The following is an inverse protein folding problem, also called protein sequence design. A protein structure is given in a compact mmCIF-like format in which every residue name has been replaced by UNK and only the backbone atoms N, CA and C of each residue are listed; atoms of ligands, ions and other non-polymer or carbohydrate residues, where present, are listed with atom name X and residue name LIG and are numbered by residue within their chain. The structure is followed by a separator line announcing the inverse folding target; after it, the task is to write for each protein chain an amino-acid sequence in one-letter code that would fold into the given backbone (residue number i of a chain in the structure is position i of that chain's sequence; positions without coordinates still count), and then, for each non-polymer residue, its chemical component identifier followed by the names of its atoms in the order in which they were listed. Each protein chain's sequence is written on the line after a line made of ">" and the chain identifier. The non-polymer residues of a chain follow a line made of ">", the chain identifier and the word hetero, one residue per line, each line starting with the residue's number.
data_IF_688031335951
#
_entry.id   IF_688031335951
#
_cell.length_a   1.000
_cell.length_b   1.000
_cell.length_c   1.000
_cell.angle_alpha   90.00
_cell.angle_beta   90.00
_cell.angle_gamma   90.00
#
_symmetry.space_group_name_H-M   'P 1'
#
loop_
_entity.id
_entity.type
_entity.pdbx_description
1 polymer ?
#
# COMPACT_ATOMS: atom_id res chain seq x y z
N UNK A 1 6.20 -1.74 13.97
CA UNK A 1 5.94 -3.07 14.29
C UNK A 1 5.38 -3.70 13.03
N UNK A 2 6.18 -4.69 12.42
CA UNK A 2 6.30 -4.82 11.35
C UNK A 2 4.73 -6.23 10.83
N UNK A 3 4.28 -6.07 10.18
CA UNK A 3 2.96 -7.18 9.79
C UNK A 3 3.87 -8.36 10.07
N UNK A 4 3.10 -9.17 10.11
CA UNK A 4 3.75 -10.57 10.59
C UNK A 4 3.38 -11.56 9.37
N UNK A 5 1.96 -10.94 8.82
CA UNK A 5 1.36 -11.90 7.65
C UNK A 5 0.45 -10.97 6.92
N UNK A 6 0.43 -11.44 5.60
CA UNK A 6 -0.64 -10.21 4.67
C UNK A 6 -1.93 -10.39 4.46
N UNK A 7 -2.62 -11.31 5.36
CA UNK A 7 -3.33 -11.92 6.07
C UNK A 7 -4.19 -10.89 6.54
N UNK A 8 -3.01 -9.91 7.63
CA UNK A 8 -3.33 -8.96 8.73
C UNK A 8 -3.35 -7.57 8.01
N UNK A 9 -3.07 -7.21 6.20
CA UNK A 9 -3.28 -6.40 5.70
C UNK A 9 -4.44 -6.29 5.59
N UNK A 10 -5.57 -5.26 6.12
CA UNK A 10 -6.75 -5.35 5.79
C UNK A 10 -6.96 -3.83 4.82
N UNK A 11 -8.03 -4.17 3.83
CA UNK A 11 -8.00 -2.78 3.58
C UNK A 11 -8.27 -1.66 4.22
N UNK A 12 -7.88 -0.72 4.88
CA UNK A 12 -8.66 1.12 4.98
C UNK A 12 -9.87 1.05 4.59
N UNK A 13 -9.76 1.32 3.21
CA UNK A 13 -10.78 1.68 1.94
C UNK A 13 -10.46 0.94 0.67
N UNK A 14 -11.53 0.45 0.17
CA UNK A 14 -12.01 -0.38 -0.68
C UNK A 14 -12.81 0.09 -1.74
N UNK A 15 -12.53 0.97 -2.52
CA UNK A 15 -13.35 0.99 -4.04
C UNK A 15 -13.38 0.38 -5.37
N UNK A 16 -13.79 1.02 -6.13
CA UNK A 16 -13.78 -0.17 -7.53
C UNK A 16 -12.14 0.56 -8.15
N UNK A 17 -12.08 1.62 -8.62
CA UNK A 17 -10.68 1.80 -8.80
C UNK A 17 -9.21 1.93 -8.15
N UNK A 18 -9.76 2.19 -6.74
CA UNK A 18 -8.94 2.79 -5.97
C UNK A 18 -8.73 2.15 -4.36
N UNK A 19 -7.94 0.91 -3.69
CA UNK A 19 -7.43 0.56 -2.45
C UNK A 19 -6.94 1.09 -1.86
N UNK A 20 -7.04 1.59 -0.73
CA UNK A 20 -6.17 1.81 0.49
C UNK A 20 -6.05 0.97 1.55
N UNK A 21 -4.61 1.66 2.01
CA UNK A 21 -4.24 0.20 3.23
C UNK A 21 -3.11 0.80 4.14
N UNK A 22 -3.36 0.72 5.38
CA UNK A 22 -2.53 1.64 6.33
C UNK A 22 -1.92 0.82 7.18
N UNK A 23 0.30 0.57 7.25
CA UNK A 23 0.20 0.55 8.20
C UNK A 23 -0.22 1.03 9.79
N UNK A 24 0.78 -0.59 10.18
CA UNK A 24 0.48 -0.01 11.69
C UNK A 24 1.03 1.08 12.59
N UNK A 25 2.73 2.01 11.55
CA UNK A 25 3.21 2.80 12.13
C UNK A 25 1.80 4.06 11.52
N UNK A 26 0.89 3.66 10.63
CA UNK A 26 -0.27 5.00 10.44
C UNK A 26 0.40 5.52 8.97
N UNK A 27 1.16 4.99 8.10
CA UNK A 27 1.53 5.25 7.26
C UNK A 27 0.32 5.29 6.37
N UNK A 28 -0.28 5.46 5.05
CA UNK A 28 -1.25 5.22 4.16
C UNK A 28 -0.12 4.81 3.06
N UNK A 29 -0.83 3.80 2.43
CA UNK A 29 -0.45 3.51 1.24
C UNK A 29 -1.81 3.24 0.23
N UNK A 30 -1.88 3.37 -0.87
CA UNK A 30 -3.08 3.94 -2.56
C UNK A 30 -2.22 2.75 -3.62
N UNK A 31 -3.10 2.09 -3.99
CA UNK A 31 -3.42 1.53 -4.97
C UNK A 31 -4.20 2.17 -5.70
N UNK A 32 -3.84 2.58 -6.88
CA UNK A 32 -4.91 3.26 -7.83
C UNK A 32 -4.59 2.00 -9.19
N UNK A 33 -5.97 1.81 -9.70
CA UNK A 33 -5.98 0.77 -10.69
C UNK A 33 -5.64 1.21 -12.03
N UNK A 34 -6.00 2.21 -12.26
CA UNK A 34 -5.94 2.77 -13.85
C UNK A 34 -4.71 3.34 -13.84
N UNK A 35 -3.44 3.78 -12.91
CA UNK A 35 -2.40 3.86 -12.96
C UNK A 35 -1.36 2.20 -13.03
N UNK A 36 -1.64 1.31 -12.22
CA UNK A 36 -0.99 0.14 -12.03
C UNK A 36 -0.04 0.21 -10.88
N UNK A 37 -0.67 0.84 -10.12
CA UNK A 37 0.70 1.62 -9.22
C UNK A 37 0.29 1.72 -7.74
N UNK A 38 0.80 1.32 -6.63
CA UNK A 38 0.75 1.79 -5.05
C UNK A 38 1.76 2.57 -5.01
N UNK A 39 1.11 4.18 -4.41
CA UNK A 39 1.41 5.05 -3.78
C UNK A 39 1.83 4.44 -2.24
N UNK A 40 3.43 4.94 -1.51
CA UNK A 40 3.22 5.16 -0.41
C UNK A 40 3.23 6.27 -0.01
N UNK A 41 2.85 6.71 1.19
CA UNK A 41 2.37 8.06 1.34
C UNK A 41 4.20 8.61 2.26
N UNK A 42 4.73 9.17 1.99
CA UNK A 42 6.20 9.66 2.20
C UNK A 42 6.42 10.09 3.64
N UNK A 43 5.33 10.75 3.78
CA UNK A 43 5.26 11.07 5.27
C UNK A 43 3.85 11.66 6.25
N UNK A 44 3.18 11.15 7.08
CA UNK A 44 2.00 11.43 7.54
C UNK A 44 1.47 12.78 7.46
N UNK A 45 0.47 12.80 6.46
CA UNK A 45 -0.20 14.14 5.67
C UNK A 45 0.12 14.94 5.37
N UNK A 46 0.90 14.15 4.46
CA UNK A 46 2.20 15.07 3.61
C UNK A 46 1.16 14.72 1.95
N UNK A 47 0.19 14.55 1.81
CA UNK A 47 -0.30 13.60 0.61
C UNK A 47 0.61 13.45 -0.49
N UNK A 48 1.95 13.45 -0.28
CA UNK A 48 2.70 12.63 -1.52
C UNK A 48 2.98 11.53 -1.07
N UNK A 49 2.93 10.97 -2.19
CA UNK A 49 2.87 9.52 -2.54
C UNK A 49 4.02 9.34 -3.62
N UNK A 50 4.96 8.32 -3.19
CA UNK A 50 5.84 7.47 -3.61
C UNK A 50 5.64 6.15 -4.39
N UNK A 51 5.12 6.43 -5.94
CA UNK A 51 4.50 5.87 -6.48
C UNK A 51 5.40 4.74 -7.47
N UNK A 52 4.82 3.58 -6.90
CA UNK A 52 5.88 2.22 -7.35
C UNK A 52 4.78 1.49 -8.45
N UNK A 53 5.16 1.29 -9.46
CA UNK A 53 4.50 0.86 -10.64
C UNK A 53 4.52 -0.94 -10.29
N UNK A 54 3.16 -1.73 -10.38
CA UNK A 54 3.29 -2.67 -10.80
C UNK A 54 3.46 -3.40 -11.76
N UNK A 55 4.18 -4.61 -11.59
CA UNK A 55 4.21 -5.79 -13.23
C UNK A 55 2.91 -6.39 -13.51
N UNK A 56 2.01 -6.09 -12.44
CA UNK A 56 0.31 -6.91 -12.68
C UNK A 56 -0.95 -6.00 -12.51
N UNK A 57 -1.54 -5.44 -13.08
CA UNK A 57 -2.63 -4.38 -12.36
C UNK A 57 -4.09 -5.38 -12.06
N UNK A 58 -3.62 -6.05 -10.51
CA UNK A 58 -4.49 -6.59 -9.64
C UNK A 58 -4.14 -6.02 -8.66
N UNK A 59 -5.09 -6.36 -7.73
CA UNK A 59 -5.53 -6.50 -6.21
C UNK A 59 -4.16 -7.64 -5.28
N UNK A 60 -4.31 -8.25 -5.98
CA UNK A 60 -3.20 -9.30 -5.08
C UNK A 60 -1.61 -8.73 -4.93
N UNK A 61 -1.17 -8.72 -6.39
CA UNK A 61 -0.14 -7.90 -6.36
C UNK A 61 0.03 -6.30 -5.69
N UNK A 62 -0.73 -5.21 -5.52
CA UNK A 62 -0.77 -4.56 -5.25
C UNK A 62 -0.71 -4.77 -3.11
N UNK A 63 -1.21 -5.53 -3.29
CA UNK A 63 -1.53 -5.88 -1.90
C UNK A 63 0.04 -6.80 -1.17
N UNK A 64 0.45 -7.54 -2.56
CA UNK A 64 2.06 -7.57 -1.83
C UNK A 64 2.86 -6.91 -1.53
N UNK A 65 3.24 -5.70 -2.79
CA UNK A 65 3.86 -4.87 -2.63
C UNK A 65 3.42 -3.98 -1.16
N UNK A 66 2.67 -3.68 -1.11
CA UNK A 66 2.14 -3.01 -0.05
C UNK A 66 2.87 -3.93 1.18
N UNK A 67 2.29 -4.79 1.42
CA UNK A 67 3.00 -5.70 2.86
C UNK A 67 4.32 -5.77 2.53
N UNK A 68 5.49 -5.62 1.53
CA UNK A 68 6.85 -5.23 1.39
C UNK A 68 6.90 -4.60 2.15
N UNK A 69 7.04 -3.17 1.52
CA UNK A 69 7.17 -1.85 1.64
C UNK A 69 7.24 -1.48 3.16
N UNK A 70 5.57 -2.18 4.17
CA UNK A 70 5.40 -2.05 5.15
C UNK A 70 6.36 -2.84 5.82
N UNK A 71 7.04 -4.13 5.42
CA UNK A 71 8.31 -4.91 6.26
C UNK A 71 9.66 -4.19 6.01
N UNK A 72 9.93 -3.05 5.09
CA UNK A 72 11.09 -2.98 4.45
C UNK A 72 11.57 -1.28 5.04
N UNK A 73 10.42 -0.52 5.22
CA UNK A 73 10.40 0.78 6.07
C UNK A 73 10.89 0.48 7.50
N UNK A 74 10.33 -0.81 8.18
CA UNK A 74 10.20 -1.00 9.55
C UNK A 74 11.72 -1.60 9.89
N UNK A 75 12.73 -2.32 9.25
CA UNK A 75 13.97 -2.49 9.25
C UNK A 75 15.06 -1.89 8.72
#
# INVERSE_FOLDING_TARGET
>A
MALRKISDLKPAFSGDNVTEWQSPSGTRYRYERDRCAVGQEMGPGTEAYDWHVLAQNDLTHAKRKVFELINEDEF
#
